data_IF_964227260618
#
_entry.id   IF_964227260618
#
_cell.length_a   1.000
_cell.length_b   1.000
_cell.length_c   1.000
_cell.angle_alpha   90.00
_cell.angle_beta   90.00
_cell.angle_gamma   90.00
#
_symmetry.space_group_name_H-M   'P 1'
#
loop_
_entity.id
_entity.type
_entity.pdbx_description
1 polymer ?
#
# COMPACT_ATOMS: atom_id res chain seq x y z
N UNK A 1 29.03 3.92 48.58
CA UNK A 1 29.82 4.24 47.67
C UNK A 1 28.26 3.51 46.41
N UNK A 2 26.79 2.88 46.95
CA UNK A 2 26.39 2.20 46.01
C UNK A 2 25.29 3.76 45.55
N UNK A 3 25.05 4.72 46.07
CA UNK A 3 23.77 5.35 45.44
C UNK A 3 24.60 6.35 44.23
N UNK A 4 25.81 6.59 44.26
CA UNK A 4 26.37 6.76 42.65
C UNK A 4 26.12 5.78 41.67
N UNK A 5 26.15 4.76 41.86
CA UNK A 5 26.00 4.19 40.68
C UNK A 5 24.24 3.52 40.41
N UNK A 6 23.84 3.71 41.37
CA UNK A 6 22.17 4.01 41.16
C UNK A 6 21.44 5.01 40.35
N UNK A 7 22.16 6.59 40.40
CA UNK A 7 21.50 7.78 39.56
C UNK A 7 21.97 7.50 38.07
N UNK A 8 23.48 6.92 37.97
CA UNK A 8 24.30 6.49 36.52
C UNK A 8 23.12 5.71 35.84
N UNK A 9 22.65 4.85 36.82
CA UNK A 9 21.49 3.61 35.78
C UNK A 9 20.15 4.41 35.69
N UNK A 10 19.93 5.37 36.36
CA UNK A 10 18.38 5.85 35.98
C UNK A 10 18.58 6.64 34.97
N UNK A 11 19.54 7.28 34.67
CA UNK A 11 19.58 8.20 33.60
C UNK A 11 19.71 7.62 32.22
N UNK A 12 20.18 5.89 32.12
CA UNK A 12 20.06 5.45 30.67
C UNK A 12 18.95 4.99 30.73
N UNK A 13 17.87 4.85 31.28
CA UNK A 13 16.20 4.70 30.92
C UNK A 13 15.46 5.39 30.57
N UNK A 14 16.07 6.59 30.02
CA UNK A 14 15.32 7.68 29.80
C UNK A 14 15.59 8.00 28.19
N UNK A 15 15.73 6.83 27.74
CA UNK A 15 15.93 6.98 26.12
C UNK A 15 14.47 7.63 25.67
N UNK A 16 14.58 8.77 25.05
CA UNK A 16 13.71 9.80 24.52
C UNK A 16 13.06 8.40 23.45
N UNK A 17 11.60 8.31 23.26
CA UNK A 17 10.73 7.73 22.58
C UNK A 17 11.69 8.53 20.84
N UNK A 18 12.69 7.96 20.21
CA UNK A 18 13.09 8.43 19.45
C UNK A 18 12.02 8.16 18.03
N UNK A 19 11.26 9.29 18.42
CA UNK A 19 10.20 9.58 16.89
C UNK A 19 12.12 9.55 15.93
N UNK A 20 12.58 8.47 15.56
CA UNK A 20 13.21 8.62 13.95
C UNK A 20 12.62 9.01 12.91
N UNK A 21 12.52 10.48 12.94
CA UNK A 21 12.67 11.12 11.52
C UNK A 21 12.90 10.39 10.56
N UNK A 22 12.23 9.64 9.51
CA UNK A 22 12.57 9.06 8.43
C UNK A 22 12.73 10.33 7.73
N UNK A 23 14.19 10.13 7.43
CA UNK A 23 14.93 11.04 6.77
C UNK A 23 14.57 11.08 5.23
N UNK A 24 13.79 11.90 4.05
CA UNK A 24 13.05 11.84 2.96
C UNK A 24 14.34 11.33 1.95
N UNK A 25 15.96 11.32 2.58
CA UNK A 25 17.01 11.12 2.26
C UNK A 25 16.72 9.74 1.93
N UNK A 26 16.16 8.48 2.68
CA UNK A 26 16.17 7.47 2.77
C UNK A 26 15.27 6.86 2.24
N UNK A 27 14.48 8.01 1.43
CA UNK A 27 13.06 7.09 0.56
C UNK A 27 13.67 7.43 -0.98
N UNK A 28 13.52 6.16 -1.49
CA UNK A 28 14.01 5.62 -2.68
C UNK A 28 12.84 5.70 -3.50
N UNK A 29 13.00 7.24 -4.47
CA UNK A 29 11.84 7.15 -5.59
C UNK A 29 11.55 6.47 -6.81
N UNK A 30 12.91 6.14 -6.94
CA UNK A 30 12.89 5.27 -8.23
C UNK A 30 12.09 3.93 -7.85
N UNK A 31 12.63 3.26 -6.70
CA UNK A 31 12.36 2.25 -5.71
C UNK A 31 10.57 1.83 -5.62
N UNK A 32 10.10 3.33 -4.93
CA UNK A 32 8.86 3.15 -5.01
C UNK A 32 7.96 3.37 -6.64
N UNK A 33 8.55 4.15 -7.59
CA UNK A 33 7.91 3.89 -8.34
C UNK A 33 7.84 2.56 -9.39
N UNK A 34 8.73 2.05 -9.43
CA UNK A 34 8.63 0.52 -9.66
C UNK A 34 7.82 -0.05 -9.29
N UNK A 35 7.64 -0.07 -7.27
CA UNK A 35 7.02 -0.56 -6.89
C UNK A 35 5.31 -0.71 -7.20
N UNK A 36 5.10 0.33 -7.13
CA UNK A 36 3.68 1.12 -7.75
C UNK A 36 3.30 0.83 -9.46
N UNK A 37 4.29 0.94 -10.20
CA UNK A 37 4.14 0.55 -11.82
C UNK A 37 4.04 -1.17 -11.50
N UNK A 38 4.59 -2.05 -10.89
CA UNK A 38 4.61 -3.22 -10.67
C UNK A 38 2.91 -3.55 -10.75
N UNK A 39 2.86 -2.82 -9.27
CA UNK A 39 1.28 -3.54 -9.12
C UNK A 39 0.32 -2.54 -9.63
N UNK A 40 0.34 -1.69 -10.47
CA UNK A 40 -0.44 -1.11 -11.57
C UNK A 40 -0.53 -1.93 -12.56
N UNK A 41 0.90 -2.31 -13.03
CA UNK A 41 0.83 -3.47 -14.62
C UNK A 41 -0.15 -4.75 -13.84
N UNK A 42 -0.11 -5.05 -13.04
CA UNK A 42 -0.35 -6.54 -12.51
C UNK A 42 -2.26 -5.85 -12.24
N UNK A 43 -2.68 -5.00 -11.75
CA UNK A 43 -4.04 -4.31 -11.99
C UNK A 43 -4.53 -4.38 -13.49
N UNK A 44 -3.56 -3.71 -14.01
CA UNK A 44 -4.63 -3.67 -15.72
C UNK A 44 -4.34 -5.49 -16.26
N UNK A 45 -3.26 -5.43 -16.07
CA UNK A 45 -2.95 -7.59 -16.23
C UNK A 45 -4.23 -8.44 -15.69
N UNK A 46 -4.82 -8.09 -14.66
CA UNK A 46 -6.13 -8.93 -13.94
C UNK A 46 -7.19 -8.45 -14.40
N UNK A 47 -7.21 -7.16 -14.63
CA UNK A 47 -8.38 -6.31 -15.28
C UNK A 47 -8.81 -6.82 -16.46
N UNK A 48 -7.65 -6.53 -17.39
CA UNK A 48 -7.84 -7.42 -19.15
C UNK A 48 -8.10 -9.01 -19.44
N UNK A 49 -7.44 -9.54 -18.08
CA UNK A 49 -7.68 -10.85 -17.50
C UNK A 49 -9.27 -10.87 -17.47
N UNK A 50 -9.97 -10.43 -16.51
CA UNK A 50 -11.11 -10.49 -16.20
C UNK A 50 -11.92 -10.74 -17.60
N UNK A 51 -11.75 -9.21 -18.22
CA UNK A 51 -12.14 -8.93 -19.57
C UNK A 51 -12.51 -10.07 -20.53
N UNK A 52 -11.15 -10.76 -20.95
CA UNK A 52 -11.02 -12.14 -21.90
C UNK A 52 -11.63 -13.05 -21.20
N UNK A 53 -12.40 -13.50 -19.88
CA UNK A 53 -12.66 -14.32 -18.89
C UNK A 53 -14.52 -14.32 -19.82
N UNK A 54 -14.58 -12.69 -19.73
CA UNK A 54 -16.07 -12.55 -19.84
C UNK A 54 -16.53 -13.28 -21.67
N UNK A 55 -15.50 -12.68 -22.32
CA UNK A 55 -15.78 -12.11 -23.95
C UNK A 55 -15.31 -13.75 -24.48
N UNK A 56 -14.77 -14.47 -24.39
CA UNK A 56 -14.27 -15.59 -24.40
C UNK A 56 -15.18 -17.20 -24.17
N UNK A 57 -16.26 -16.94 -23.31
CA UNK A 57 -17.43 -17.76 -23.12
C UNK A 57 -18.70 -17.48 -22.10
N UNK A 58 -18.91 -16.34 -22.16
CA UNK A 58 -20.57 -16.10 -21.42
C UNK A 58 -20.84 -14.92 -22.36
N UNK A 59 -22.50 -14.71 -22.57
CA UNK A 59 -23.10 -13.60 -23.04
C UNK A 59 -22.85 -12.67 -21.57
N UNK A 60 -22.96 -11.09 -22.33
CA UNK A 60 -22.59 -9.79 -21.61
C UNK A 60 -23.79 -9.69 -20.43
N UNK A 61 -22.90 -9.88 -19.71
CA UNK A 61 -24.02 -9.64 -18.03
C UNK A 61 -23.31 -8.43 -17.11
N UNK A 62 -22.30 -8.20 -17.09
CA UNK A 62 -21.81 -7.11 -16.16
C UNK A 62 -21.88 -5.85 -16.44
N UNK A 63 -21.55 -5.23 -17.97
CA UNK A 63 -22.24 -3.84 -18.21
C UNK A 63 -23.49 -3.68 -18.70
N UNK A 64 -24.08 -4.65 -19.36
CA UNK A 64 -25.44 -4.47 -20.06
C UNK A 64 -26.25 -4.29 -18.55
N UNK A 65 -26.26 -4.73 -17.98
CA UNK A 65 -27.40 -4.99 -16.41
C UNK A 65 -27.44 -3.80 -15.69
N UNK A 66 -26.10 -2.93 -15.97
CA UNK A 66 -25.78 -1.84 -14.85
C UNK A 66 -26.47 -0.57 -15.46
N UNK A 67 -26.09 -0.94 -17.33
CA UNK A 67 -26.16 0.41 -18.06
C UNK A 67 -28.07 -0.12 -18.09
N UNK A 68 -28.90 -1.00 -17.98
CA UNK A 68 -29.79 -1.06 -18.30
C UNK A 68 -31.27 -0.50 -16.93
N UNK A 69 -30.50 -0.65 -15.75
CA UNK A 69 -30.87 -0.04 -14.35
C UNK A 69 -31.00 1.17 -14.09
N UNK A 70 -29.66 2.23 -15.14
CA UNK A 70 -29.89 3.47 -14.44
C UNK A 70 -30.43 4.30 -16.21
N UNK A 71 -30.67 3.47 -17.01
CA UNK A 71 -31.56 4.21 -18.46
C UNK A 71 -32.96 4.20 -18.29
N UNK A 72 -33.12 4.12 -16.70
CA UNK A 72 -34.87 3.76 -16.80
C UNK A 72 -35.09 4.49 -15.52
N UNK A 73 -35.54 5.76 -15.77
CA UNK A 73 -35.75 7.12 -15.34
C UNK A 73 -36.30 8.27 -16.59
#
# INVERSE_FOLDING_TARGET
MDQATEELTQSRDREPERKREIGHDEFDPIGTLVLIGLYFLILVALWFFMYFVEFLGNDPTVVGLVLTVVGLQ
#
